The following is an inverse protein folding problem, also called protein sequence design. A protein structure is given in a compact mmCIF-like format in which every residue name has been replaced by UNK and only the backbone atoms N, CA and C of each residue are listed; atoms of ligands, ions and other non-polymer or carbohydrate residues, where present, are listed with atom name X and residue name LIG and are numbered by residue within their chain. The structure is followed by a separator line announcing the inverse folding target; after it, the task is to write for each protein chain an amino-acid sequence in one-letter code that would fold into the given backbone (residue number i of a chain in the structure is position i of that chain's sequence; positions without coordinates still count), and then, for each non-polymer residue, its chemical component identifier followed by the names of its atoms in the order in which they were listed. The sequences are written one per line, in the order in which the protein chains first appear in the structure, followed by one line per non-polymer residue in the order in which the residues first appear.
data_IF_136436082149
#
_entry.id   IF_136436082149
#
_cell.length_a   1.000
_cell.length_b   1.000
_cell.length_c   1.000
_cell.angle_alpha   90.00
_cell.angle_beta   90.00
_cell.angle_gamma   90.00
#
_symmetry.space_group_name_H-M   'P 1'
#
loop_
_entity.id
_entity.type
_entity.pdbx_description
1 polymer ?
#
# COMPACT_ATOMS: atom_id res chain seq x y z
N UNK A 1 2.32 -21.17 2.05
CA UNK A 1 2.57 -19.75 1.99
C UNK A 1 2.11 -18.50 2.97
N UNK A 2 2.51 -17.54 3.30
CA UNK A 2 1.87 -16.73 4.17
C UNK A 2 2.55 -15.39 3.58
N UNK A 3 1.83 -13.94 3.97
CA UNK A 3 2.04 -12.63 3.50
C UNK A 3 1.32 -11.62 4.77
N UNK A 4 2.18 -11.50 5.50
CA UNK A 4 1.31 -10.11 6.72
C UNK A 4 1.99 -8.51 6.19
N UNK A 5 1.03 -7.61 5.76
CA UNK A 5 1.44 -6.70 5.14
C UNK A 5 0.69 -5.87 6.25
N UNK A 6 1.17 -4.20 6.75
CA UNK A 6 0.38 -3.40 7.18
C UNK A 6 0.31 -2.32 5.87
N UNK A 7 -0.82 -2.08 6.06
CA UNK A 7 -1.43 -0.71 5.22
C UNK A 7 -1.49 0.83 6.11
N UNK A 8 -1.06 1.77 5.53
CA UNK A 8 -0.76 2.61 6.37
C UNK A 8 -0.94 4.20 5.84
N UNK A 9 -1.31 5.20 6.35
CA UNK A 9 -1.36 6.30 5.94
C UNK A 9 -2.51 7.68 6.31
N UNK A 10 -2.92 8.48 5.42
CA UNK A 10 -4.29 9.55 5.55
C UNK A 10 -5.27 9.11 5.46
N UNK A 11 -6.70 8.93 6.34
CA UNK A 11 -7.75 8.86 5.54
C UNK A 11 -8.36 10.07 4.26
N UNK A 12 -8.54 9.12 3.37
CA UNK A 12 -8.84 10.08 2.14
C UNK A 12 -8.11 9.04 1.20
N UNK A 13 -6.68 9.01 1.53
CA UNK A 13 -5.88 8.71 0.04
C UNK A 13 -5.86 7.32 -0.14
N UNK A 14 -6.92 6.62 0.14
CA UNK A 14 -7.32 5.43 -0.78
C UNK A 14 -6.64 4.19 -0.22
N UNK A 15 -6.66 3.81 0.69
CA UNK A 15 -5.45 2.56 1.74
C UNK A 15 -7.10 1.70 1.64
N UNK A 16 -8.26 1.95 2.15
CA UNK A 16 -9.33 0.77 1.78
C UNK A 16 -9.67 0.13 0.68
N UNK A 17 -9.10 0.89 -0.46
CA UNK A 17 -8.77 0.84 -2.09
C UNK A 17 -7.95 -0.18 -2.30
N UNK A 18 -6.48 -0.12 -1.86
CA UNK A 18 -6.00 -1.19 -2.10
C UNK A 18 -5.76 -2.40 -1.53
N UNK A 19 -6.24 -2.33 0.07
CA UNK A 19 -7.18 -3.51 0.71
C UNK A 19 -8.29 -4.25 0.03
N UNK A 20 -9.42 -3.77 -1.05
CA UNK A 20 -10.13 -4.40 -1.42
C UNK A 20 -9.04 -4.96 -2.73
N UNK A 21 -8.43 -4.34 -3.69
CA UNK A 21 -7.82 -4.97 -4.82
C UNK A 21 -7.38 -5.99 -4.44
N UNK A 22 -5.74 -5.88 -3.32
CA UNK A 22 -5.12 -6.97 -2.48
C UNK A 22 -6.39 -8.20 -2.52
N UNK A 23 -7.49 -7.67 -1.48
CA UNK A 23 -8.28 -8.85 -1.03
C UNK A 23 -8.89 -9.54 -2.08
N UNK A 24 -9.14 -8.79 -3.29
CA UNK A 24 -10.00 -9.23 -4.17
C UNK A 24 -9.08 -10.43 -5.28
N UNK A 25 -8.39 -10.02 -5.49
CA UNK A 25 -6.71 -10.80 -5.97
C UNK A 25 -6.90 -12.31 -5.20
N UNK A 26 -6.30 -11.97 -4.23
CA UNK A 26 -6.59 -13.05 -2.82
C UNK A 26 -7.61 -14.20 -2.73
N UNK A 27 -9.08 -13.85 -2.77
CA UNK A 27 -10.01 -14.38 -3.01
C UNK A 27 -10.01 -14.99 -3.95
N UNK A 28 -9.36 -14.49 -5.39
CA UNK A 28 -9.59 -15.36 -6.44
C UNK A 28 -8.84 -16.65 -6.67
N UNK A 29 -7.53 -16.11 -5.99
CA UNK A 29 -6.53 -16.94 -6.06
C UNK A 29 -6.71 -18.37 -4.85
N UNK A 30 -7.74 -18.09 -4.46
CA UNK A 30 -8.20 -19.26 -3.15
C UNK A 30 -7.56 -19.15 -2.11
N UNK A 31 -7.27 -17.99 -1.96
CA UNK A 31 -6.33 -18.18 -0.57
C UNK A 31 -7.10 -17.01 0.66
N UNK A 32 -6.73 -17.60 1.79
CA UNK A 32 -7.82 -16.91 3.05
C UNK A 32 -6.99 -15.62 3.31
N UNK A 33 -7.81 -15.05 3.65
CA UNK A 33 -7.77 -13.46 4.33
C UNK A 33 -8.37 -13.07 5.47
N UNK A 34 -7.72 -12.99 6.18
CA UNK A 34 -8.24 -11.45 7.46
C UNK A 34 -7.14 -10.49 7.11
N UNK A 35 -8.88 -9.33 7.42
CA UNK A 35 -8.47 -8.13 7.51
C UNK A 35 -8.80 -7.14 9.23
N UNK A 36 -8.17 -6.67 9.76
CA UNK A 36 -8.12 -5.82 10.56
C UNK A 36 -8.03 -4.41 10.54
N UNK A 37 -9.02 -3.74 10.54
CA UNK A 37 -8.68 -1.98 10.18
C UNK A 37 -8.62 -1.28 11.75
N UNK A 38 -8.12 -0.54 12.07
CA UNK A 38 -8.44 0.35 12.89
C UNK A 38 -8.02 2.06 12.53
N UNK A 39 -9.48 2.53 12.55
CA UNK A 39 -9.51 3.89 11.71
C UNK A 39 -9.33 4.85 13.34
N UNK A 40 -8.45 6.13 12.94
CA UNK A 40 -8.72 7.08 14.16
C UNK A 40 -10.00 7.51 14.26
N UNK A 41 -10.14 7.80 15.15
CA UNK A 41 -11.68 8.55 15.42
C UNK A 41 -11.89 10.01 14.68
N UNK A 42 -11.33 10.77 13.79
CA UNK A 42 -11.43 11.03 12.45
C UNK A 42 -10.97 10.56 11.32
N UNK A 43 -12.09 10.70 10.50
CA UNK A 43 -12.13 9.58 9.12
C UNK A 43 -11.64 10.28 8.43
N UNK A 44 -11.42 11.68 8.62
CA UNK A 44 -10.44 12.21 7.25
C UNK A 44 -9.03 12.96 8.08
N UNK A 45 -8.35 13.01 7.31
CA UNK A 45 -7.15 13.57 8.28
C UNK A 45 -6.75 12.91 9.48
N UNK A 46 -6.83 12.10 10.18
CA UNK A 46 -6.92 10.57 10.91
C UNK A 46 -5.66 9.86 10.44
N UNK A 47 -4.64 9.36 11.13
CA UNK A 47 -4.20 8.04 10.45
C UNK A 47 -5.02 6.79 10.51
N UNK A 48 -4.82 5.97 9.60
CA UNK A 48 -5.29 4.92 8.86
C UNK A 48 -4.64 3.71 9.21
N UNK A 49 -4.98 2.45 9.40
CA UNK A 49 -4.01 1.11 9.73
C UNK A 49 -4.90 0.22 9.68
N UNK A 50 -4.35 -1.00 8.58
CA UNK A 50 -5.24 -1.75 8.47
C UNK A 50 -3.98 -3.05 8.88
N UNK A 51 -4.44 -4.15 9.51
CA UNK A 51 -3.17 -5.55 9.37
C UNK A 51 -4.13 -6.11 8.16
N UNK A 52 -3.60 -6.70 6.97
CA UNK A 52 -3.81 -7.03 5.71
C UNK A 52 -2.93 -8.79 6.17
N UNK A 53 -3.49 -9.92 6.29
CA UNK A 53 -3.01 -11.08 6.43
C UNK A 53 -3.06 -12.16 5.18
N UNK A 54 -2.70 -12.41 4.39
CA UNK A 54 -3.20 -13.88 3.36
C UNK A 54 -2.38 -14.74 3.38
N UNK A 55 -2.77 -15.96 3.49
CA UNK A 55 -2.18 -17.13 3.47
C UNK A 55 -2.86 -18.60 2.37
N UNK A 56 -2.33 -18.95 2.25
CA UNK A 56 -2.72 -20.64 1.15
C UNK A 56 -2.82 -21.17 2.41
N UNK A 57 -3.36 -21.39 3.99
CA UNK A 57 -3.55 -22.03 4.79
C UNK A 57 -4.48 -21.55 6.01
N UNK A 58 -4.69 -21.66 6.80
CA UNK A 58 -5.48 -20.98 7.58
C UNK A 58 -5.05 -19.87 8.37
N UNK A 59 -5.86 -18.61 8.88
CA UNK A 59 -5.41 -17.55 9.47
C UNK A 59 -5.91 -17.34 11.02
N UNK A 60 -5.55 -18.04 11.70
CA UNK A 60 -5.64 -17.79 13.70
C UNK A 60 -6.18 -16.57 13.96
N UNK A 61 -5.44 -15.31 13.61
CA UNK A 61 -5.85 -13.93 13.99
C UNK A 61 -5.54 -13.06 12.99
N UNK A 62 -6.38 -12.02 13.39
CA UNK A 62 -6.37 -10.97 12.36
C UNK A 62 -5.35 -9.78 12.23
N UNK A 63 -4.97 -9.77 13.98
CA UNK A 63 -3.75 -8.94 14.16
C UNK A 63 -2.17 -9.70 13.56
N UNK A 64 -1.80 -8.75 12.95
CA UNK A 64 -0.14 -8.68 13.22
C UNK A 64 0.62 -7.63 14.38
N UNK A 65 1.74 -9.32 14.41
CA UNK A 65 1.96 -8.95 15.81
C UNK A 65 3.80 -8.25 15.59
N UNK A 66 4.37 -7.69 16.35
CA UNK A 66 5.61 -6.70 16.34
C UNK A 66 6.61 -7.82 16.02
N UNK A 67 7.28 -7.06 14.62
CA UNK A 67 8.51 -7.11 14.26
C UNK A 67 7.96 -8.93 13.13
N UNK A 68 6.98 -9.14 12.72
CA UNK A 68 6.36 -10.19 11.60
C UNK A 68 5.77 -9.68 10.64
N UNK A 69 5.54 -8.30 10.52
CA UNK A 69 5.48 -7.99 9.01
C UNK A 69 5.95 -7.94 7.73
N UNK A 70 5.83 -8.78 6.72
CA UNK A 70 6.63 -8.85 5.45
C UNK A 70 6.58 -7.25 4.99
N UNK A 71 5.30 -6.78 4.85
CA UNK A 71 5.66 -5.22 4.16
C UNK A 71 4.90 -4.42 4.67
N UNK A 72 5.36 -3.28 5.25
CA UNK A 72 4.40 -1.74 5.25
C UNK A 72 4.35 -1.16 3.87
N UNK A 73 2.87 -1.38 3.29
CA UNK A 73 2.59 -0.36 2.63
C UNK A 73 1.65 0.96 3.04
N UNK A 74 2.51 1.91 2.70
CA UNK A 74 1.92 3.39 3.39
C UNK A 74 2.23 4.48 1.80
N UNK A 75 0.79 5.45 2.12
CA UNK A 75 0.71 6.21 1.46
C UNK A 75 0.85 7.45 2.09
N UNK A 76 1.92 7.49 3.01
CA UNK A 76 1.84 8.81 3.92
C UNK A 76 3.13 8.22 4.74
N UNK A 77 4.81 8.75 4.43
CA UNK A 77 5.73 8.42 4.43
C UNK A 77 6.56 8.74 6.04
N UNK A 78 6.10 9.46 6.77
CA UNK A 78 5.28 9.20 7.94
C UNK A 78 4.61 8.15 8.82
N UNK A 79 3.56 7.93 8.54
CA UNK A 79 2.90 6.66 9.15
C UNK A 79 3.70 5.29 8.68
N UNK A 80 4.50 5.14 7.31
CA UNK A 80 5.42 4.04 7.22
C UNK A 80 6.32 3.79 8.32
N UNK A 81 7.16 5.13 9.03
CA UNK A 81 8.00 5.01 9.79
C UNK A 81 7.30 4.62 11.03
N UNK A 82 6.14 5.26 11.26
CA UNK A 82 5.11 4.98 12.80
C UNK A 82 5.21 3.07 12.91
N UNK A 83 4.85 2.74 12.10
CA UNK A 83 4.39 1.13 11.88
C UNK A 83 6.30 0.33 11.51
N UNK A 84 7.39 0.50 11.65
CA UNK A 84 8.53 -0.15 11.81
C UNK A 84 8.99 -1.00 12.88
N UNK A 85 8.05 -0.81 14.19
CA UNK A 85 8.14 -1.97 14.96
C UNK A 85 7.12 -3.21 14.89
N UNK A 86 6.76 -2.88 13.89
CA UNK A 86 5.88 -4.59 13.05
C UNK A 86 6.98 -4.92 11.70
N UNK A 87 7.60 -4.43 11.64
CA UNK A 87 8.68 -4.89 10.37
C UNK A 87 9.24 -6.13 10.65
N UNK A 88 9.13 -7.04 10.14
CA UNK A 88 10.12 -8.32 10.20
C UNK A 88 11.32 -8.06 9.11
N UNK A 89 12.72 -8.71 10.04
CA UNK A 89 14.31 -8.11 9.37
C UNK A 89 14.25 -8.16 7.62
N UNK A 90 13.75 -8.97 7.31
CA UNK A 90 13.47 -9.46 5.76
C UNK A 90 12.49 -8.62 5.21
N UNK A 91 11.66 -7.87 5.29
CA UNK A 91 10.28 -7.20 5.33
C UNK A 91 10.78 -5.65 4.13
N UNK A 92 9.63 -5.48 3.60
CA UNK A 92 9.82 -4.54 2.58
C UNK A 92 9.00 -2.39 3.35
N UNK A 93 9.54 -1.99 3.01
CA UNK A 93 8.57 -0.94 3.15
C UNK A 93 8.70 -0.48 1.88
N UNK A 94 7.05 0.24 1.17
CA UNK A 94 6.79 0.74 0.15
C UNK A 94 6.05 2.10 0.31
N UNK A 95 6.61 2.68 0.13
CA UNK A 95 5.70 3.77 0.83
C UNK A 95 5.85 5.35 -0.21
N UNK A 96 4.76 6.26 0.04
CA UNK A 96 5.13 7.69 -1.02
C UNK A 96 5.87 8.82 -0.65
N UNK A 97 6.57 9.07 -1.08
CA UNK A 97 7.93 10.13 -0.52
C UNK A 97 6.83 11.34 -0.34
N UNK A 98 5.64 11.36 -1.00
CA UNK A 98 4.88 13.07 -0.65
C UNK A 98 4.56 13.32 0.76
N UNK A 99 4.54 13.83 1.41
CA UNK A 99 4.21 14.21 2.73
C UNK A 99 3.19 14.87 2.79
N UNK A 100 1.68 13.83 3.89
CA UNK A 100 0.89 14.95 3.98
C UNK A 100 0.79 15.91 5.06
N UNK A 101 1.14 17.29 5.48
CA UNK A 101 1.57 17.88 6.52
C UNK A 101 -0.27 18.05 6.92
N UNK A 102 -0.82 17.80 7.61
CA UNK A 102 -2.19 18.22 7.84
C UNK A 102 -2.04 18.09 9.81
N UNK A 103 -0.50 18.36 10.38
CA UNK A 103 -0.84 18.52 11.50
C UNK A 103 0.13 19.37 12.08
N UNK A 104 0.38 20.06 13.36
CA UNK A 104 1.38 21.04 13.41
C UNK A 104 2.85 21.08 13.94
N UNK A 105 2.82 19.43 14.16
CA UNK A 105 4.37 18.89 14.87
C UNK A 105 4.51 18.41 13.81
N UNK A 106 4.19 17.69 12.40
CA UNK A 106 5.30 17.53 11.50
C UNK A 106 6.34 17.39 11.08
N UNK A 107 6.94 16.42 11.61
CA UNK A 107 8.53 16.03 11.05
C UNK A 107 9.16 17.19 10.13
N UNK A 108 9.96 17.17 9.71
CA UNK A 108 11.37 18.18 8.88
C UNK A 108 11.54 16.87 7.63
N UNK A 109 10.74 17.46 6.25
CA UNK A 109 10.83 16.55 5.12
C UNK A 109 12.09 15.66 4.89
N UNK A 110 13.33 16.24 5.26
CA UNK A 110 14.39 16.19 5.06
C UNK A 110 14.83 14.70 6.38
N UNK A 111 15.14 15.16 7.36
CA UNK A 111 14.97 13.94 8.16
C UNK A 111 13.59 13.13 8.07
N UNK A 112 12.48 12.95 7.96
CA UNK A 112 11.83 12.09 7.46
C UNK A 112 12.49 11.03 6.27
N UNK A 113 12.76 11.77 5.14
CA UNK A 113 13.29 10.99 4.05
C UNK A 113 14.75 10.40 4.30
N UNK A 114 15.32 10.61 5.61
CA UNK A 114 16.81 10.66 5.93
C UNK A 114 16.82 8.66 6.28
N UNK A 115 16.09 8.83 7.58
CA UNK A 115 15.01 7.77 8.51
C UNK A 115 14.80 6.64 7.63
N UNK A 116 13.77 6.69 6.12
CA UNK A 116 13.38 6.21 5.05
C UNK A 116 14.67 5.35 4.49
N UNK A 117 15.55 6.13 3.94
CA UNK A 117 16.77 5.96 3.29
C UNK A 117 17.64 5.04 4.53
N UNK A 118 17.53 5.06 5.19
CA UNK A 118 18.56 4.05 6.37
C UNK A 118 17.98 2.98 6.65
N UNK A 119 16.89 2.78 6.25
CA UNK A 119 15.81 1.41 5.93
C UNK A 119 16.62 0.09 4.79
N UNK A 120 17.24 -0.79 5.27
CA UNK A 120 17.82 -1.97 4.24
C UNK A 120 16.92 -2.09 3.33
N UNK A 121 15.58 -1.94 3.17
CA UNK A 121 14.50 -2.66 2.16
C UNK A 121 12.93 -1.65 1.89
N UNK A 122 13.86 -0.54 1.01
CA UNK A 122 12.86 0.59 1.39
C UNK A 122 12.89 0.70 -0.58
N UNK A 123 11.38 0.85 -1.08
CA UNK A 123 10.74 1.80 -2.05
C UNK A 123 10.52 2.76 -1.44
N UNK A 124 10.62 3.64 -2.39
CA UNK A 124 10.05 5.07 -2.09
C UNK A 124 9.46 5.98 -3.89
N UNK A 125 8.33 5.85 -3.45
CA UNK A 125 8.35 6.84 -5.34
C UNK A 125 7.22 7.80 -4.71
N UNK A 126 7.38 8.99 -5.39
CA UNK A 126 6.41 10.39 -5.40
C UNK A 126 4.70 9.79 -6.51
N UNK A 127 4.82 9.32 -6.18
CA UNK A 127 2.84 8.79 -6.53
C UNK A 127 2.15 10.25 -6.73
N UNK A 128 2.40 11.57 -6.38
CA UNK A 128 1.45 12.73 -6.83
C UNK A 128 2.56 12.78 -7.82
N UNK A 129 3.97 13.18 -7.95
CA UNK A 129 4.45 14.15 -9.08
C UNK A 129 3.70 13.17 -10.08
N UNK A 130 3.76 11.48 -10.12
CA UNK A 130 3.56 10.78 -11.42
C UNK A 130 1.99 11.10 -11.32
N UNK A 131 1.55 10.88 -10.33
CA UNK A 131 0.13 11.07 -10.82
C UNK A 131 -0.25 12.36 -11.58
N UNK A 132 0.45 13.79 -11.26
CA UNK A 132 0.57 14.44 -12.03
C UNK A 132 0.73 14.50 -13.19
N UNK A 133 1.85 14.18 -13.20
CA UNK A 133 2.46 13.92 -14.75
C UNK A 133 1.59 13.22 -15.77
N UNK A 134 0.79 11.88 -15.20
CA UNK A 134 0.35 11.48 -16.35
C UNK A 134 -1.18 11.93 -16.13
N UNK A 135 -1.86 13.10 -15.74
CA UNK A 135 -3.12 13.72 -15.23
C UNK A 135 -4.07 12.80 -14.12
N UNK A 136 -3.74 11.86 -13.62
CA UNK A 136 -4.09 11.01 -12.57
C UNK A 136 -4.28 10.74 -11.63
N UNK A 137 -4.57 12.18 -11.21
CA UNK A 137 -4.81 12.63 -9.40
C UNK A 137 -5.59 11.69 -8.54
N UNK A 138 -6.15 10.83 -9.02
CA UNK A 138 -6.81 9.84 -8.32
C UNK A 138 -6.77 8.30 -8.02
N UNK A 139 -5.46 8.03 -9.02
CA UNK A 139 -5.04 7.17 -8.59
C UNK A 139 -3.50 6.75 -8.34
N UNK A 140 -3.40 7.70 -7.52
CA UNK A 140 -2.18 7.63 -6.67
C UNK A 140 -1.93 6.25 -5.71
N UNK A 141 -2.92 6.03 -5.14
CA UNK A 141 -2.70 4.59 -4.09
C UNK A 141 -2.72 2.99 -5.63
N UNK A 142 -3.33 3.30 -6.21
CA UNK A 142 -2.84 2.32 -7.23
C UNK A 142 -1.38 1.97 -8.04
N UNK A 143 -0.79 3.41 -8.31
CA UNK A 143 0.39 3.33 -8.41
C UNK A 143 1.11 2.97 -7.43
N UNK A 144 1.05 3.42 -5.74
CA UNK A 144 1.85 3.06 -5.14
C UNK A 144 1.54 1.58 -5.22
N UNK A 145 0.47 0.68 -5.30
CA UNK A 145 0.39 -0.74 -5.24
C UNK A 145 0.85 -1.29 -6.45
N UNK A 146 1.22 -0.78 -7.58
CA UNK A 146 1.41 -1.35 -8.77
C UNK A 146 3.43 -1.20 -8.44
N UNK A 147 3.63 -0.23 -7.63
CA UNK A 147 5.26 -0.57 -7.04
C UNK A 147 5.44 -1.50 -6.19
N UNK A 148 4.55 -1.75 -5.39
CA UNK A 148 4.27 -3.04 -4.13
C UNK A 148 4.13 -4.47 -5.02
N UNK A 149 3.57 -4.44 -5.91
CA UNK A 149 3.25 -5.63 -6.86
C UNK A 149 4.59 -6.35 -6.54
N UNK A 150 5.51 -6.47 -7.11
CA UNK A 150 6.33 -7.36 -7.00
C UNK A 150 7.02 -7.94 -5.75
N UNK A 151 7.25 -7.41 -4.76
CA UNK A 151 7.17 -7.69 -3.49
C UNK A 151 6.20 -8.25 -2.40
N UNK A 152 4.79 -7.87 -3.02
CA UNK A 152 3.82 -9.27 -2.65
C UNK A 152 3.52 -10.92 -3.15
N UNK A 153 4.77 -11.07 -3.38
CA UNK A 153 5.13 -12.28 -3.00
C UNK A 153 4.46 -13.73 -3.89
N UNK A 154 3.37 -13.90 -2.52
CA UNK A 154 2.00 -14.58 -2.50
C UNK A 154 0.69 -14.30 -3.50
N UNK A 155 0.79 -13.19 -4.10
CA UNK A 155 -0.24 -12.76 -5.37
C UNK A 155 1.29 -12.32 -6.58
N UNK A 156 0.80 -12.77 -7.81
CA UNK A 156 1.31 -12.13 -8.84
C UNK A 156 0.64 -10.59 -9.41
N UNK A 157 1.69 -10.16 -10.45
CA UNK A 157 1.38 -8.73 -10.49
C UNK A 157 0.20 -8.92 -11.66
N UNK A 158 0.18 -9.62 -12.56
CA UNK A 158 -1.38 -10.02 -13.11
C UNK A 158 -2.53 -10.32 -12.70
N UNK A 159 -2.52 -11.24 -11.34
CA UNK A 159 -3.66 -11.19 -10.73
C UNK A 159 -4.08 -9.71 -9.75
N UNK A 160 -2.91 -8.77 -9.48
CA UNK A 160 -3.26 -7.97 -8.80
C UNK A 160 -3.81 -6.89 -9.88
N UNK A 161 -3.00 -7.21 -11.54
CA UNK A 161 -3.54 -5.87 -12.22
C UNK A 161 -4.91 -6.45 -12.69
N UNK A 162 -5.64 -7.68 -12.79
CA UNK A 162 -7.00 -8.50 -12.99
C UNK A 162 -7.78 -7.68 -11.79
N UNK A 163 -7.09 -7.62 -10.61
CA UNK A 163 -7.89 -7.91 -9.43
C UNK A 163 -8.75 -5.97 -9.96
N UNK A 164 -8.27 -5.06 -9.78
CA UNK A 164 -8.33 -3.98 -10.22
C UNK A 164 -9.73 -3.76 -11.50
N UNK A 165 -9.51 -4.31 -12.37
CA UNK A 165 -10.72 -4.87 -12.92
C UNK A 165 -12.24 -5.30 -12.55
N UNK A 166 -12.07 -6.33 -11.69
CA UNK A 166 -13.23 -6.39 -10.90
C UNK A 166 -14.04 -6.11 -9.86
N UNK A 167 -12.88 -4.99 -9.31
CA UNK A 167 -12.76 -3.76 -8.20
C UNK A 167 -13.63 -2.60 -9.08
N UNK A 168 -13.03 -1.97 -9.93
CA UNK A 168 -13.58 -0.74 -10.60
C UNK A 168 -14.90 -1.35 -11.74
N UNK A 169 -15.29 -2.66 -11.93
CA UNK A 169 -15.30 -2.91 -13.26
C UNK A 169 -17.19 -2.31 -13.70
N UNK A 170 -17.90 -1.96 -12.25
CA UNK A 170 -19.12 -1.24 -12.03
C UNK A 170 -18.93 0.37 -12.30
N UNK A 171 -17.58 0.75 -12.27
CA UNK A 171 -17.44 1.97 -12.55
C UNK A 171 -17.21 2.57 -13.91
N UNK A 172 -17.21 1.64 -14.93
CA UNK A 172 -17.09 1.23 -16.43
C UNK A 172 -15.56 1.77 -16.47
N UNK A 173 -15.52 1.05 -18.56
CA UNK A 173 -14.04 0.46 -18.88
C UNK A 173 -13.51 1.96 -18.69
N UNK A 174 -13.26 2.75 -19.05
CA UNK A 174 -12.70 4.23 -18.70
C UNK A 174 -11.93 4.35 -17.44
N UNK A 175 -12.80 4.08 -16.33
CA UNK A 175 -12.23 3.94 -15.03
C UNK A 175 -11.47 2.86 -14.66
N UNK A 176 -11.69 1.63 -15.49
CA UNK A 176 -10.95 0.17 -15.43
C UNK A 176 -9.33 0.44 -15.54
N UNK A 177 -9.75 1.27 -17.17
CA UNK A 177 -7.96 1.24 -18.01
C UNK A 177 -7.48 2.26 -17.36
N UNK A 178 -7.67 3.34 -17.03
CA UNK A 178 -7.58 4.69 -16.45
C UNK A 178 -6.33 3.84 -14.71
N UNK A 179 -6.99 3.13 -13.80
CA UNK A 179 -6.50 2.89 -13.06
C UNK A 179 -5.49 1.08 -13.29
N UNK A 180 -5.65 0.54 -14.17
CA UNK A 180 -4.71 -0.94 -14.92
C UNK A 180 -3.50 0.45 -15.53
N UNK A 181 -3.44 1.37 -16.20
CA UNK A 181 -2.70 2.24 -16.61
C UNK A 181 -1.21 2.84 -15.13
N UNK A 182 -2.57 3.14 -14.51
CA UNK A 182 -2.12 3.80 -12.81
C UNK A 182 -0.83 2.72 -12.28
N UNK A 183 -1.94 1.71 -12.18
CA UNK A 183 -0.81 0.25 -11.69
C UNK A 183 0.77 0.09 -12.45
N UNK A 184 0.46 -0.06 -13.74
CA UNK A 184 1.24 -0.45 -14.73
C UNK A 184 2.85 0.62 -14.46
N UNK A 185 2.12 2.06 -14.22
CA UNK A 185 3.20 3.11 -13.93
C UNK A 185 3.77 3.12 -12.72
N UNK A 186 3.18 2.77 -11.51
CA UNK A 186 3.75 2.71 -10.42
C UNK A 186 4.86 1.25 -10.61
N UNK A 187 4.29 0.50 -10.95
CA UNK A 187 5.44 -0.80 -11.19
C UNK A 187 6.48 -0.66 -12.05
N UNK A 188 6.27 0.27 -12.74
CA UNK A 188 7.46 0.77 -13.02
C UNK A 188 8.80 1.83 -12.89
N UNK A 189 7.46 1.96 -12.25
CA UNK A 189 8.64 3.41 -11.12
C UNK A 189 9.42 2.40 -10.08
N UNK A 190 8.90 1.21 -9.35
CA UNK A 190 10.03 0.91 -8.96
C UNK A 190 11.17 0.12 -9.16
N UNK A 191 10.87 -0.02 -10.46
CA UNK A 191 12.67 -0.80 -11.34
C UNK A 191 13.53 -0.02 -11.31
N UNK A 192 13.26 1.19 -10.86
CA UNK A 192 14.06 2.11 -11.16
C UNK A 192 15.60 2.52 -9.82
N UNK A 193 16.01 1.33 -8.84
CA UNK A 193 16.35 1.27 -8.05
C UNK A 193 17.27 0.17 -8.41
#
# INVERSE_FOLDING_TARGET
MKQDIILSGVGGQGILSIATIIGEAATQAGLTLKQAEVHGMSQRGGDVQSNLRLSDGEIASDLIAVGTADMILSLEPMEALRYIPYLNKEGWVITSSSPFKNIPNYPEDEALMAELRALPHVVMVDVDALAKEHSMPKCANVMLLGAAARYLNILSVEELRESIARVFGTKGEAVVEMNRRAFDLGHAASDLK
#
